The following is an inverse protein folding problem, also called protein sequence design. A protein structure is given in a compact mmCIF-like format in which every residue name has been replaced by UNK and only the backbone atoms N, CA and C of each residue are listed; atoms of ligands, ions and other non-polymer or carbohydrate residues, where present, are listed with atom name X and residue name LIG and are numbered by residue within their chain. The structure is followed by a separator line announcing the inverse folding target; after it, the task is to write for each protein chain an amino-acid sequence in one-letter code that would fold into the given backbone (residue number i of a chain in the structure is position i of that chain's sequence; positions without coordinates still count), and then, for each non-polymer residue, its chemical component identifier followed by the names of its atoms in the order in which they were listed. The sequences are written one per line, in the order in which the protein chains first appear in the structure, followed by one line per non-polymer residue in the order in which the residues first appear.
data_IF_027306304222
#
_entry.id   IF_027306304222
#
_cell.length_a   1.000
_cell.length_b   1.000
_cell.length_c   1.000
_cell.angle_alpha   90.00
_cell.angle_beta   90.00
_cell.angle_gamma   90.00
#
_symmetry.space_group_name_H-M   'P 1'
#
loop_
_entity.id
_entity.type
_entity.pdbx_description
1 polymer ?
#
# COMPACT_ATOMS: atom_id res chain seq x y z
N UNK A 1 -8.00 -14.87 -4.64
CA UNK A 1 -7.38 -13.77 -5.78
C UNK A 1 -6.66 -14.48 -6.27
N UNK A 2 -6.84 -15.77 -7.29
CA UNK A 2 -6.12 -16.57 -8.51
C UNK A 2 -6.53 -16.54 -10.14
N UNK A 3 -5.92 -17.41 -10.60
CA UNK A 3 -6.50 -17.72 -12.18
C UNK A 3 -7.66 -18.30 -11.89
N UNK A 4 -8.01 -19.32 -11.01
CA UNK A 4 -8.77 -20.49 -10.58
C UNK A 4 -10.11 -19.30 -10.74
N UNK A 5 -10.13 -18.60 -9.59
CA UNK A 5 -11.23 -17.65 -9.68
C UNK A 5 -11.69 -16.78 -11.33
N UNK A 6 -10.27 -16.31 -11.58
CA UNK A 6 -10.51 -15.54 -12.79
C UNK A 6 -11.56 -16.30 -14.33
N UNK A 7 -10.96 -17.76 -14.09
CA UNK A 7 -11.57 -18.31 -14.63
C UNK A 7 -12.86 -18.63 -14.79
N UNK A 8 -13.12 -19.06 -13.46
CA UNK A 8 -14.71 -18.98 -12.87
C UNK A 8 -15.64 -17.67 -13.20
N UNK A 9 -15.26 -16.32 -13.62
CA UNK A 9 -15.56 -14.97 -13.65
C UNK A 9 -15.83 -15.32 -15.05
N UNK A 10 -14.50 -15.68 -15.86
CA UNK A 10 -14.21 -16.19 -17.41
C UNK A 10 -15.89 -16.60 -17.60
N UNK A 11 -15.78 -17.90 -17.41
CA UNK A 11 -17.05 -18.83 -17.60
C UNK A 11 -18.11 -18.30 -17.57
N UNK A 12 -18.68 -17.82 -16.43
CA UNK A 12 -19.69 -16.81 -16.13
C UNK A 12 -20.07 -15.92 -17.19
N UNK A 13 -19.07 -15.02 -17.42
CA UNK A 13 -19.12 -14.13 -18.72
C UNK A 13 -19.89 -14.95 -19.75
N UNK A 14 -18.69 -15.78 -20.84
CA UNK A 14 -19.14 -16.63 -21.32
C UNK A 14 -20.29 -16.61 -21.54
N UNK A 15 -21.07 -17.59 -20.23
CA UNK A 15 -22.68 -17.97 -20.36
C UNK A 15 -23.56 -16.84 -20.49
N UNK A 16 -23.14 -15.60 -20.02
CA UNK A 16 -24.18 -14.29 -19.94
C UNK A 16 -24.02 -13.88 -21.59
N UNK A 17 -22.87 -14.32 -22.27
CA UNK A 17 -22.81 -14.22 -23.50
C UNK A 17 -22.09 -12.43 -23.54
N UNK A 18 -21.62 -12.06 -22.52
CA UNK A 18 -20.79 -11.26 -22.58
C UNK A 18 -20.35 -10.29 -23.25
N UNK A 19 -20.14 -9.14 -23.93
CA UNK A 19 -19.71 -8.65 -24.67
C UNK A 19 -18.60 -7.44 -24.99
N UNK A 20 -18.39 -6.86 -25.64
CA UNK A 20 -16.89 -5.80 -25.69
C UNK A 20 -17.55 -4.34 -24.79
N UNK A 21 -19.02 -4.27 -25.13
CA UNK A 21 -19.35 -3.20 -24.55
C UNK A 21 -19.87 -2.90 -23.15
N UNK A 22 -20.00 -4.16 -22.13
CA UNK A 22 -20.69 -4.15 -21.23
C UNK A 22 -19.27 -4.34 -19.95
N UNK A 23 -19.70 -3.44 -18.48
CA UNK A 23 -19.07 -2.97 -18.21
C UNK A 23 -18.84 -3.80 -16.41
N UNK A 24 -17.56 -4.31 -16.08
CA UNK A 24 -17.10 -4.85 -15.07
C UNK A 24 -17.33 -3.68 -13.71
N UNK A 25 -17.88 -4.11 -12.81
CA UNK A 25 -18.26 -2.94 -11.77
C UNK A 25 -17.27 -3.78 -10.66
N UNK A 26 -16.51 -3.34 -9.55
CA UNK A 26 -16.04 -4.52 -9.11
C UNK A 26 -15.80 -3.61 -7.46
N UNK A 27 -17.07 -4.03 -6.78
CA UNK A 27 -17.32 -3.61 -5.49
C UNK A 27 -16.68 -4.64 -4.36
N UNK A 28 -16.23 -3.86 -3.83
CA UNK A 28 -15.60 -4.38 -3.05
C UNK A 28 -13.94 -3.89 -2.63
N UNK A 29 -12.92 -4.78 -1.30
CA UNK A 29 -11.79 -4.37 -1.04
C UNK A 29 -10.76 -4.18 -2.05
N UNK A 30 -9.29 -4.29 -1.99
CA UNK A 30 -8.15 -4.45 -2.68
C UNK A 30 -8.26 -5.89 -3.61
N UNK A 31 -8.65 -7.02 -3.11
CA UNK A 31 -8.89 -8.17 -3.85
C UNK A 31 -9.28 -8.21 -4.71
N UNK A 32 -10.39 -7.67 -4.66
CA UNK A 32 -11.40 -7.50 -5.21
C UNK A 32 -11.48 -6.61 -6.63
N UNK A 33 -10.91 -5.15 -6.33
CA UNK A 33 -10.51 -4.39 -7.59
C UNK A 33 -9.35 -4.99 -8.26
N UNK A 34 -8.63 -5.61 -7.91
CA UNK A 34 -7.42 -6.29 -8.25
C UNK A 34 -8.13 -7.85 -9.18
N UNK A 35 -8.86 -8.12 -8.78
CA UNK A 35 -9.31 -9.50 -9.62
C UNK A 35 -10.55 -9.02 -10.82
N UNK A 36 -10.81 -8.51 -10.79
CA UNK A 36 -12.39 -8.17 -11.16
C UNK A 36 -11.43 -7.11 -12.11
N UNK A 37 -10.86 -6.29 -12.18
CA UNK A 37 -9.66 -5.32 -12.72
C UNK A 37 -8.94 -6.53 -14.10
N UNK A 38 -7.89 -7.62 -13.40
CA UNK A 38 -7.25 -8.33 -14.21
C UNK A 38 -8.17 -8.98 -15.10
N UNK A 39 -9.47 -9.29 -14.58
CA UNK A 39 -10.78 -9.94 -15.64
C UNK A 39 -11.19 -8.88 -17.11
N UNK A 40 -11.09 -7.62 -16.47
CA UNK A 40 -11.88 -6.91 -17.84
C UNK A 40 -10.71 -6.79 -18.35
N UNK A 41 -9.44 -6.80 -17.97
CA UNK A 41 -8.11 -6.46 -18.79
C UNK A 41 -8.21 -7.57 -19.85
N UNK A 42 -8.48 -8.38 -20.01
CA UNK A 42 -8.27 -10.04 -20.45
C UNK A 42 -9.27 -10.55 -21.41
N UNK A 43 -10.81 -10.43 -20.62
CA UNK A 43 -11.72 -11.05 -21.10
C UNK A 43 -12.18 -9.96 -22.24
N UNK A 44 -12.33 -10.43 -23.63
CA UNK A 44 -12.74 -10.03 -24.85
C UNK A 44 -11.93 -9.03 -25.26
N UNK A 45 -10.62 -9.23 -24.42
CA UNK A 45 -9.22 -7.94 -24.83
C UNK A 45 -9.49 -6.67 -24.25
N UNK A 46 -10.19 -6.82 -23.39
CA UNK A 46 -10.76 -5.45 -22.58
C UNK A 46 -12.36 -5.14 -22.44
N UNK A 47 -12.45 -4.63 -21.40
CA UNK A 47 -13.67 -4.83 -21.41
C UNK A 47 -13.75 -3.04 -20.38
N UNK A 48 -14.68 -1.90 -20.70
CA UNK A 48 -14.69 -1.26 -19.25
C UNK A 48 -14.94 -1.59 -18.08
N UNK A 49 -13.99 -1.13 -17.01
CA UNK A 49 -13.63 -1.15 -15.69
C UNK A 49 -14.32 -0.08 -14.72
N UNK A 50 -15.06 -0.06 -13.70
CA UNK A 50 -15.77 0.64 -12.75
C UNK A 50 -15.09 0.11 -11.48
N UNK A 51 -14.76 0.78 -10.47
CA UNK A 51 -14.11 0.35 -9.26
C UNK A 51 -14.77 1.10 -8.04
N UNK A 52 -15.37 0.19 -7.45
CA UNK A 52 -16.45 0.96 -6.21
C UNK A 52 -15.84 0.24 -4.83
N UNK A 53 -14.38 1.05 -4.36
CA UNK A 53 -13.72 0.59 -3.31
C UNK A 53 -14.26 0.48 -1.88
N UNK A 54 -14.80 -0.66 -1.04
CA UNK A 54 -15.13 -0.47 0.12
C UNK A 54 -14.36 -0.89 1.10
N UNK A 55 -13.20 -0.48 1.39
CA UNK A 55 -12.09 -0.58 2.20
C UNK A 55 -11.10 0.65 2.08
N UNK A 56 -10.83 0.75 3.61
CA UNK A 56 -9.66 2.21 3.27
C UNK A 56 -8.72 2.04 2.60
N UNK A 57 -8.10 0.99 2.78
CA UNK A 57 -6.94 0.04 1.60
C UNK A 57 -7.32 0.53 0.12
N UNK A 58 -8.32 -0.19 -0.15
CA UNK A 58 -8.69 0.03 -1.48
C UNK A 58 -8.97 1.58 -2.05
N UNK A 59 -9.48 2.39 -1.17
CA UNK A 59 -10.32 3.79 -1.29
C UNK A 59 -8.98 4.26 -1.52
N UNK A 60 -7.98 4.31 -0.99
CA UNK A 60 -6.28 5.56 -0.93
C UNK A 60 -5.94 4.67 -1.89
N UNK A 61 -5.63 3.29 -2.03
CA UNK A 61 -4.75 2.75 -2.30
C UNK A 61 -4.91 2.02 -3.76
N UNK A 62 -5.62 0.75 -3.26
CA UNK A 62 -5.67 -0.18 -4.54
C UNK A 62 -6.32 0.14 -5.72
N UNK A 63 -7.57 0.97 -5.54
CA UNK A 63 -8.45 1.17 -6.51
C UNK A 63 -7.79 2.15 -7.59
N UNK A 64 -6.73 2.86 -7.14
CA UNK A 64 -6.05 3.86 -8.10
C UNK A 64 -4.70 3.29 -8.34
N UNK A 65 -4.23 3.61 -10.13
CA UNK A 65 -2.96 3.35 -10.76
C UNK A 65 -3.44 2.14 -11.89
N UNK A 66 -3.84 1.78 -11.67
CA UNK A 66 -3.83 0.84 -12.95
C UNK A 66 -3.50 -0.88 -12.82
N UNK A 67 -2.66 -0.82 -11.46
CA UNK A 67 -2.45 -2.34 -11.59
C UNK A 67 -2.95 -3.31 -11.20
N UNK A 68 -3.57 -4.52 -12.08
CA UNK A 68 -4.55 -5.13 -11.75
C UNK A 68 -3.64 -6.52 -11.73
N UNK A 69 -4.41 -7.89 -11.02
CA UNK A 69 -3.30 -8.98 -10.77
C UNK A 69 -4.29 -9.46 -10.06
N UNK A 70 -3.63 -11.25 -10.21
CA UNK A 70 -3.56 -12.57 -9.68
C UNK A 70 -2.63 -13.20 -8.58
N UNK A 71 -2.85 -13.92 -8.06
CA UNK A 71 -1.64 -14.74 -7.41
C UNK A 71 -1.68 -15.43 -7.80
N UNK A 72 -0.05 -16.59 -8.35
CA UNK A 72 0.31 -17.52 -8.25
C UNK A 72 0.96 -17.95 -6.85
N UNK A 73 0.35 -19.52 -6.92
CA UNK A 73 0.60 -20.27 -5.54
C UNK A 73 2.51 -19.90 -5.07
N UNK A 74 3.07 -19.38 -5.83
CA UNK A 74 4.40 -18.73 -5.12
C UNK A 74 5.07 -17.90 -5.57
N UNK A 75 3.63 -16.90 -6.36
CA UNK A 75 4.74 -15.39 -6.22
C UNK A 75 2.87 -14.67 -5.94
N UNK A 76 2.49 -13.64 -5.24
CA UNK A 76 1.69 -12.86 -4.91
C UNK A 76 1.74 -11.42 -6.15
N UNK A 77 0.74 -11.11 -6.90
CA UNK A 77 1.05 -9.99 -7.62
C UNK A 77 1.72 -10.38 -8.99
N UNK A 78 2.31 -11.51 -9.15
CA UNK A 78 3.28 -11.63 -10.48
C UNK A 78 2.50 -11.75 -12.01
N UNK A 79 1.39 -12.19 -11.37
CA UNK A 79 0.76 -12.44 -12.96
C UNK A 79 -0.38 -10.82 -13.55
N UNK A 80 -0.27 -10.24 -14.21
CA UNK A 80 -1.63 -9.30 -14.32
C UNK A 80 -1.16 -8.19 -15.36
N UNK A 81 -1.55 -7.27 -15.29
CA UNK A 81 -1.75 -6.21 -16.30
C UNK A 81 -1.59 -4.50 -15.84
N UNK A 82 -1.71 -3.77 -16.87
CA UNK A 82 -1.48 -2.29 -16.41
C UNK A 82 -2.77 -1.69 -16.97
N UNK A 83 -3.90 -1.69 -16.28
CA UNK A 83 -5.61 -1.16 -16.82
C UNK A 83 -6.15 -0.58 -16.01
N UNK A 84 -6.71 0.45 -16.70
CA UNK A 84 -6.85 1.74 -15.46
C UNK A 84 -8.90 1.58 -15.60
N UNK A 85 -8.97 2.12 -14.66
CA UNK A 85 -11.19 2.42 -14.38
C UNK A 85 -11.25 3.28 -15.33
N UNK A 86 -12.35 3.22 -15.26
CA UNK A 86 -13.00 4.63 -16.20
C UNK A 86 -13.26 5.86 -14.95
N UNK A 87 -13.99 5.20 -13.59
CA UNK A 87 -14.41 5.59 -12.68
C UNK A 87 -13.81 4.69 -11.17
N UNK A 88 -13.76 5.81 -10.04
CA UNK A 88 -13.13 4.87 -9.17
C UNK A 88 -14.62 5.83 -7.79
N UNK A 89 -15.12 4.97 -7.79
CA UNK A 89 -16.31 5.53 -7.27
C UNK A 89 -16.20 5.39 -5.06
N UNK A 90 -15.50 6.05 -4.48
CA UNK A 90 -15.58 5.75 -3.20
C UNK A 90 -16.35 6.52 -2.05
N UNK A 91 -17.38 6.02 -1.72
CA UNK A 91 -18.39 6.03 -0.88
C UNK A 91 -17.82 5.84 0.35
N UNK A 92 -17.61 6.87 1.56
CA UNK A 92 -16.91 6.47 2.46
C UNK A 92 -17.85 5.83 3.61
N UNK A 93 -19.07 6.20 2.85
CA UNK A 93 -20.37 5.86 4.07
C UNK A 93 -20.11 4.33 3.83
N UNK A 94 -19.50 3.51 3.40
CA UNK A 94 -19.24 2.00 3.60
C UNK A 94 -18.53 1.38 3.98
N UNK A 95 -17.77 2.44 4.67
CA UNK A 95 -17.03 1.52 5.65
C UNK A 95 -17.32 1.92 6.73
N UNK A 96 -18.51 2.30 7.31
CA UNK A 96 -19.03 1.90 8.39
C UNK A 96 -19.73 0.14 8.65
N UNK A 97 -19.64 -0.17 7.91
CA UNK A 97 -19.50 -1.81 8.31
C UNK A 97 -18.07 -2.83 7.86
N UNK A 98 -16.77 -2.02 7.43
CA UNK A 98 -15.22 -2.37 7.80
C UNK A 98 -15.62 -3.17 9.25
N UNK A 99 -14.67 -3.73 9.07
CA UNK A 99 -13.83 -4.15 10.36
C UNK A 99 -13.10 -3.60 11.13
N UNK A 100 -13.43 -3.03 12.30
CA UNK A 100 -11.93 -1.98 12.57
C UNK A 100 -10.64 -2.70 12.55
N UNK A 101 -9.94 -3.60 12.56
CA UNK A 101 -8.96 -4.20 12.00
C UNK A 101 -8.47 -3.63 10.21
N UNK A 102 -9.37 -3.61 9.82
CA UNK A 102 -9.05 -3.48 8.14
C UNK A 102 -8.54 -1.90 7.90
N UNK A 103 -9.42 -1.11 9.18
CA UNK A 103 -8.85 0.74 9.11
C UNK A 103 -7.22 0.62 9.56
N UNK A 104 -6.95 -0.26 9.35
CA UNK A 104 -5.21 -0.31 9.38
C UNK A 104 -4.58 0.23 7.89
N UNK A 105 -5.75 0.23 6.71
CA UNK A 105 -5.15 0.61 4.97
C UNK A 105 -5.06 1.86 5.72
N UNK A 106 -5.32 3.23 6.43
CA UNK A 106 -5.02 4.59 6.79
C UNK A 106 -3.48 4.69 7.02
N UNK A 107 -2.61 3.51 7.36
CA UNK A 107 -1.20 3.71 6.81
C UNK A 107 -1.04 4.09 5.48
N UNK A 108 -1.72 3.87 4.26
CA UNK A 108 -1.21 4.10 3.37
C UNK A 108 -1.60 5.61 2.73
N UNK A 109 -2.85 6.06 3.44
CA UNK A 109 -3.07 7.33 3.95
C UNK A 109 -1.86 7.82 4.48
N UNK A 110 -1.75 7.62 5.82
CA UNK A 110 -0.45 8.40 6.50
C UNK A 110 0.98 8.16 5.17
N UNK A 111 1.33 7.21 5.02
CA UNK A 111 2.36 7.01 3.78
C UNK A 111 2.30 8.28 3.08
N UNK A 112 1.54 8.51 2.36
CA UNK A 112 1.33 9.45 1.82
C UNK A 112 1.62 10.78 1.79
N UNK A 113 1.30 11.13 3.36
CA UNK A 113 1.34 12.39 3.89
C UNK A 113 2.65 12.58 4.39
N UNK A 114 3.68 11.53 4.84
CA UNK A 114 5.19 11.68 4.71
C UNK A 114 5.58 11.53 3.78
N UNK A 115 5.78 11.08 2.74
CA UNK A 115 6.47 10.79 1.76
C UNK A 115 6.32 12.36 0.55
N UNK A 116 5.27 13.11 0.95
CA UNK A 116 4.72 14.17 -0.44
C UNK A 116 3.71 15.26 0.29
N UNK A 117 3.39 15.02 1.44
CA UNK A 117 2.39 16.51 1.81
C UNK A 117 2.55 16.38 3.87
N UNK A 118 3.29 17.52 3.78
CA UNK A 118 3.83 17.93 5.33
C UNK A 118 2.52 18.52 5.93
N UNK A 119 1.41 19.16 5.18
CA UNK A 119 0.26 19.22 5.64
C UNK A 119 -1.07 18.57 5.43
N UNK A 120 -0.82 17.56 5.02
CA UNK A 120 -1.32 16.22 5.21
C UNK A 120 -1.55 15.52 6.43
N UNK A 121 0.15 15.60 7.20
CA UNK A 121 0.67 15.27 8.39
C UNK A 121 0.01 16.07 9.12
N UNK A 122 0.07 17.39 9.42
CA UNK A 122 -0.55 17.82 10.11
C UNK A 122 -2.36 18.16 9.96
N UNK A 123 -2.62 17.61 9.13
CA UNK A 123 -4.33 17.18 8.92
C UNK A 123 -4.45 15.67 9.68
N UNK A 124 -3.86 14.49 9.78
CA UNK A 124 -4.04 13.60 10.19
C UNK A 124 -3.69 13.98 12.10
N UNK A 125 -2.65 14.46 12.28
CA UNK A 125 -2.36 14.95 13.44
C UNK A 125 -4.00 15.30 14.52
N UNK A 126 -4.20 16.57 13.30
CA UNK A 126 -5.35 17.72 14.51
C UNK A 126 -6.64 16.50 13.84
N UNK A 127 -6.90 15.84 13.48
CA UNK A 127 -8.53 14.67 13.29
C UNK A 127 -8.32 13.50 13.15
N UNK A 128 -7.01 12.96 13.92
CA UNK A 128 -7.54 11.22 13.83
C UNK A 128 -8.21 10.75 14.52
N UNK A 129 -8.39 11.09 15.37
CA UNK A 129 -9.82 10.63 16.55
C UNK A 129 -11.01 10.76 15.66
N UNK A 130 -11.35 12.22 14.99
CA UNK A 130 -12.50 11.90 13.56
C UNK A 130 -12.07 11.44 12.29
N UNK A 131 -11.38 10.98 11.46
CA UNK A 131 -10.90 9.64 11.03
C UNK A 131 -10.96 8.11 11.29
N UNK A 132 -10.60 8.39 12.54
CA UNK A 132 -10.47 6.90 13.01
C UNK A 132 -12.24 6.48 13.32
N UNK A 133 -12.93 7.37 13.77
CA UNK A 133 -14.76 7.26 13.80
C UNK A 133 -15.33 7.44 12.62
N UNK A 134 -14.58 7.53 11.80
CA UNK A 134 -15.04 7.48 10.34
C UNK A 134 -16.08 8.97 10.10
N UNK A 135 -16.03 10.06 10.79
CA UNK A 135 -16.98 11.04 10.35
C UNK A 135 -16.48 11.34 9.26
N UNK A 136 -17.91 11.55 8.42
CA UNK A 136 -17.73 12.11 6.74
C UNK A 136 -17.17 12.81 6.07
N UNK A 137 -16.96 14.07 6.87
CA UNK A 137 -15.87 14.76 6.15
C UNK A 137 -14.95 15.15 6.92
N UNK A 138 -14.06 14.80 7.25
CA UNK A 138 -12.77 14.25 7.57
C UNK A 138 -12.13 12.84 7.17
N UNK A 139 -13.23 12.13 7.00
CA UNK A 139 -12.97 10.73 6.40
C UNK A 139 -12.64 10.96 4.67
N UNK A 140 -13.71 11.63 4.42
CA UNK A 140 -13.52 12.38 2.86
C UNK A 140 -12.81 13.22 2.66
N UNK A 141 -11.86 14.02 3.25
CA UNK A 141 -11.02 14.57 3.25
C UNK A 141 -9.70 13.66 2.87
N UNK A 142 -9.28 13.12 3.99
CA UNK A 142 -8.41 12.23 3.98
C UNK A 142 -8.04 11.36 2.93
N UNK A 143 -9.50 10.60 2.21
CA UNK A 143 -9.74 9.85 0.92
C UNK A 143 -8.69 10.62 0.50
N UNK A 144 -9.95 11.58 -0.56
CA UNK A 144 -9.65 13.17 -1.50
C UNK A 144 -7.58 12.80 -1.27
N UNK A 145 -7.11 13.95 -0.48
CA UNK A 145 -6.12 14.58 -0.54
C UNK A 145 -5.16 13.13 -0.79
N UNK A 146 -5.19 11.59 -0.22
CA UNK A 146 -4.42 10.55 0.00
C UNK A 146 -4.83 9.95 -1.78
N UNK A 147 -5.46 9.98 -2.05
CA UNK A 147 -5.85 9.68 -3.85
C UNK A 147 -5.45 10.44 -4.57
N UNK A 148 -5.57 12.22 -4.21
CA UNK A 148 -4.74 13.20 -5.24
C UNK A 148 -2.79 12.86 -5.39
N UNK A 149 -2.48 12.20 -4.38
CA UNK A 149 -0.87 12.29 -4.41
C UNK A 149 -0.87 11.01 -5.02
N UNK A 150 -1.58 10.11 -4.87
CA UNK A 150 -1.07 8.90 -5.40
C UNK A 150 -1.23 9.13 -6.63
N UNK A 151 -2.52 9.49 -7.78
CA UNK A 151 -3.09 9.87 -8.84
C UNK A 151 -1.68 10.92 -9.39
N UNK A 152 -1.32 11.83 -8.88
CA UNK A 152 -0.09 12.54 -9.05
C UNK A 152 1.10 12.05 -9.69
N UNK A 153 1.62 10.99 -8.75
CA UNK A 153 2.69 9.97 -8.81
C UNK A 153 2.72 8.74 -9.81
N UNK A 154 1.01 8.43 -10.06
CA UNK A 154 0.72 7.71 -10.82
C UNK A 154 0.98 8.33 -12.71
N UNK A 155 0.30 8.92 -12.14
CA UNK A 155 0.62 10.31 -13.51
C UNK A 155 1.94 10.57 -14.52
N UNK A 156 2.88 10.82 -13.63
CA UNK A 156 4.31 10.86 -13.82
C UNK A 156 4.52 9.41 -14.39
N UNK A 157 4.89 8.26 -13.80
CA UNK A 157 5.18 7.23 -14.17
C UNK A 157 4.11 5.90 -13.93
N UNK A 158 3.32 5.66 -14.96
CA UNK A 158 2.13 4.80 -15.13
C UNK A 158 2.43 3.14 -14.64
N UNK A 159 3.32 2.92 -15.60
CA UNK A 159 3.64 1.82 -15.86
C UNK A 159 5.73 1.45 -15.34
N UNK A 160 5.83 2.16 -13.82
CA UNK A 160 7.18 2.35 -13.52
C UNK A 160 8.43 2.23 -14.44
N UNK A 161 8.15 2.74 -15.14
CA UNK A 161 9.33 2.98 -16.50
C UNK A 161 10.50 3.75 -15.84
N UNK A 162 10.07 4.82 -15.15
CA UNK A 162 10.95 6.14 -15.24
C UNK A 162 11.65 5.87 -12.98
N UNK A 163 10.62 4.74 -12.71
CA UNK A 163 10.94 4.50 -11.44
C UNK A 163 10.54 5.83 -10.33
N UNK A 164 9.94 6.94 -10.98
CA UNK A 164 9.21 7.71 -9.84
C UNK A 164 7.99 7.05 -8.74
N UNK A 165 7.43 6.15 -9.29
CA UNK A 165 6.36 5.55 -8.60
C UNK A 165 7.16 4.24 -7.38
N UNK A 166 8.67 4.40 -7.16
CA UNK A 166 8.80 4.15 -6.07
C UNK A 166 9.17 4.22 -4.71
N UNK A 167 8.69 6.14 -4.82
CA UNK A 167 8.16 6.63 -3.85
C UNK A 167 7.20 5.98 -2.52
N UNK A 168 6.30 5.52 -3.49
CA UNK A 168 5.29 5.12 -2.99
C UNK A 168 5.72 3.68 -2.10
N UNK A 169 6.74 3.09 -1.96
CA UNK A 169 7.27 2.33 -1.55
C UNK A 169 7.55 2.51 0.27
N UNK A 170 7.42 3.55 0.67
CA UNK A 170 7.84 3.99 1.87
C UNK A 170 7.37 3.10 2.81
N UNK A 171 8.34 2.13 4.00
CA UNK A 171 7.75 1.02 4.60
C UNK A 171 7.53 -0.04 4.02
N UNK A 172 7.47 0.14 3.03
CA UNK A 172 7.23 -1.36 1.75
C UNK A 172 8.15 -2.67 2.16
N UNK A 173 9.56 -1.83 2.11
CA UNK A 173 10.71 -3.16 1.75
C UNK A 173 10.80 -3.72 3.32
N UNK A 174 10.20 -3.20 4.17
CA UNK A 174 10.70 -4.36 5.73
C UNK A 174 9.07 -4.89 5.83
N UNK A 175 8.10 -4.05 5.36
CA UNK A 175 6.76 -4.20 5.32
C UNK A 175 6.64 -6.11 4.99
N UNK A 176 6.81 -6.10 3.75
CA UNK A 176 6.47 -7.05 2.67
C UNK A 176 7.51 -8.32 3.08
N UNK A 177 8.87 -7.70 4.03
CA UNK A 177 9.47 -8.84 4.48
C UNK A 177 8.57 -9.83 5.92
N UNK A 178 8.25 -9.19 7.02
CA UNK A 178 7.74 -8.96 7.86
C UNK A 178 6.50 -9.92 7.68
N UNK A 179 5.79 -9.36 6.25
CA UNK A 179 4.81 -10.42 5.19
C UNK A 179 5.16 -11.48 4.94
N UNK A 180 5.66 -11.64 4.61
CA UNK A 180 6.83 -13.16 3.83
C UNK A 180 7.39 -13.97 5.19
N UNK A 181 8.26 -13.47 6.09
CA UNK A 181 7.94 -14.20 7.65
C UNK A 181 7.04 -14.48 7.83
N UNK A 182 5.60 -14.01 8.07
CA UNK A 182 4.77 -14.78 8.82
C UNK A 182 3.83 -15.05 7.74
N UNK A 183 4.33 -16.03 7.16
CA UNK A 183 3.68 -16.24 6.02
C UNK A 183 2.46 -15.81 5.27
N UNK A 184 2.02 -14.36 5.56
CA UNK A 184 0.95 -13.80 5.04
C UNK A 184 -0.18 -14.01 5.95
N UNK A 185 -0.23 -14.54 7.14
CA UNK A 185 -1.22 -14.95 8.54
C UNK A 185 -1.42 -14.06 9.35
N UNK A 186 -0.70 -13.40 9.94
CA UNK A 186 -0.65 -12.62 11.13
C UNK A 186 -1.18 -11.49 11.26
N UNK A 187 -0.24 -10.27 10.08
CA UNK A 187 -0.36 -9.01 9.89
C UNK A 187 -1.12 -8.85 8.35
N UNK A 188 -2.03 -7.27 8.80
CA UNK A 188 -2.49 -6.74 7.72
C UNK A 188 -1.44 -6.36 6.57
N UNK A 189 -1.63 -6.39 5.44
CA UNK A 189 -0.94 -5.36 4.66
C UNK A 189 -0.48 -3.50 5.09
N UNK A 190 -1.51 -2.76 6.03
CA UNK A 190 -1.55 -1.44 6.33
C UNK A 190 -0.49 -1.83 8.09
N UNK A 191 -1.01 -3.12 8.63
CA UNK A 191 -0.11 -3.32 9.82
C UNK A 191 1.34 -3.59 9.66
N UNK A 192 1.81 -4.33 8.72
CA UNK A 192 3.23 -4.30 7.99
C UNK A 192 3.70 -3.10 7.38
N UNK A 193 3.26 -2.61 6.73
CA UNK A 193 3.96 -1.14 6.51
C UNK A 193 3.72 -0.10 7.71
N UNK A 194 3.06 -0.17 8.52
CA UNK A 194 3.44 0.61 9.58
C UNK A 194 4.73 0.27 10.63
N UNK A 195 4.85 -1.07 10.55
CA UNK A 195 6.08 -1.19 11.18
C UNK A 195 7.25 -0.88 10.33
N UNK A 196 6.59 -1.51 8.87
CA UNK A 196 7.77 -1.01 7.98
C UNK A 196 8.01 0.25 8.16
N UNK A 197 7.36 1.13 7.79
CA UNK A 197 7.39 2.86 8.26
C UNK A 197 8.30 2.87 9.36
N UNK A 198 7.97 2.25 10.57
CA UNK A 198 8.60 2.89 11.70
C UNK A 198 10.44 2.24 11.17
N UNK A 199 10.61 1.62 10.65
CA UNK A 199 12.06 0.98 10.27
C UNK A 199 12.65 2.29 9.31
N UNK A 200 12.01 2.13 8.26
CA UNK A 200 12.13 2.98 7.72
C UNK A 200 12.96 4.53 8.37
N UNK A 201 11.86 5.03 8.85
CA UNK A 201 12.34 5.93 9.65
C UNK A 201 13.67 6.08 10.58
N UNK A 202 13.82 4.90 11.39
CA UNK A 202 14.86 4.85 12.31
C UNK A 202 16.21 5.08 11.29
N UNK A 203 16.09 4.35 10.18
CA UNK A 203 16.91 4.14 9.23
C UNK A 203 17.73 5.80 8.51
N UNK A 204 16.35 6.54 8.76
CA UNK A 204 16.28 8.01 7.90
C UNK A 204 17.24 8.83 8.91
N UNK A 205 16.53 8.85 10.08
CA UNK A 205 17.27 9.34 11.48
C UNK A 205 18.59 8.70 11.57
N UNK A 206 19.16 7.80 11.28
CA UNK A 206 20.40 7.25 11.57
C UNK A 206 21.40 7.44 10.65
N UNK A 207 20.95 7.83 9.60
CA UNK A 207 21.59 8.80 8.47
C UNK A 207 21.30 10.45 8.46
N UNK A 208 21.01 10.65 9.61
CA UNK A 208 20.80 12.52 9.71
C UNK A 208 19.91 12.94 8.56
N UNK A 209 18.99 12.36 7.82
CA UNK A 209 18.10 12.64 7.20
C UNK A 209 16.68 13.01 7.88
N UNK A 210 16.54 12.52 8.98
CA UNK A 210 14.89 12.54 9.50
C UNK A 210 15.54 13.00 11.06
N UNK A 211 14.76 14.48 11.67
CA UNK A 211 14.69 14.78 12.83
C UNK A 211 14.61 13.44 13.73
N UNK A 212 14.84 13.34 15.14
CA UNK A 212 13.91 12.76 15.87
C UNK A 212 13.21 13.42 16.26
N UNK A 213 12.57 14.02 15.77
CA UNK A 213 11.16 14.95 16.23
C UNK A 213 9.94 14.08 15.10
N UNK A 214 10.75 14.66 14.10
CA UNK A 214 9.58 14.22 13.02
C UNK A 214 9.68 12.52 13.27
N UNK A 215 10.44 11.72 13.42
CA UNK A 215 9.79 10.08 14.07
C UNK A 215 9.47 10.26 15.11
N UNK A 216 9.71 10.39 15.75
CA UNK A 216 8.93 10.85 17.18
C UNK A 216 6.91 10.87 16.37
N UNK A 217 6.83 11.81 16.59
CA UNK A 217 5.36 12.43 15.38
C UNK A 217 5.06 11.22 14.78
N UNK A 218 5.78 10.80 13.66
CA UNK A 218 5.70 9.29 12.78
C UNK A 218 4.82 8.75 13.64
N UNK A 219 5.76 7.84 14.48
CA UNK A 219 5.43 6.99 15.29
C UNK A 219 3.92 7.29 16.82
N UNK A 220 4.09 8.61 17.12
CA UNK A 220 2.84 8.84 17.76
C UNK A 220 1.52 8.90 16.80
N UNK A 221 1.40 9.28 15.24
CA UNK A 221 0.59 9.06 14.61
C UNK A 221 0.25 7.63 14.09
N UNK A 222 1.22 6.88 13.98
CA UNK A 222 0.83 5.51 13.41
C UNK A 222 0.05 4.66 14.69
N UNK A 223 0.68 5.10 15.94
CA UNK A 223 -0.25 4.40 17.62
C UNK A 223 -1.41 5.22 17.46
N UNK A 224 -1.61 6.59 17.56
CA UNK A 224 -3.00 7.32 17.19
C UNK A 224 -4.06 6.45 16.87
N UNK A 225 -3.41 5.91 15.04
CA UNK A 225 -4.31 5.32 14.11
C UNK A 225 -4.82 3.75 14.39
N UNK A 226 -4.11 3.03 15.70
CA UNK A 226 -3.85 2.15 16.26
C UNK A 226 -3.03 1.05 15.76
N UNK A 227 -2.36 1.66 14.92
CA UNK A 227 -0.99 0.88 14.18
C UNK A 227 -0.06 0.58 14.82
N UNK A 228 0.71 -0.82 14.71
CA UNK A 228 1.80 -1.24 14.87
C UNK A 228 2.93 -0.47 14.62
N UNK A 229 4.16 0.03 15.81
CA UNK A 229 4.90 0.08 15.40
C UNK A 229 5.87 -0.41 15.50
N UNK A 230 5.84 -1.78 15.85
CA UNK A 230 6.69 -2.98 16.19
C UNK A 230 5.73 -4.48 15.95
N UNK A 231 6.59 -5.18 16.16
CA UNK A 231 6.26 -6.82 15.55
C UNK A 231 6.91 -7.67 17.15
N UNK A 232 6.29 -8.31 18.14
CA UNK A 232 7.30 -8.95 18.98
C UNK A 232 7.02 -10.47 18.44
N UNK A 233 7.60 -11.58 18.63
CA UNK A 233 8.34 -12.94 18.14
C UNK A 233 7.90 -13.16 16.77
N UNK A 234 9.19 -11.97 15.70
CA UNK A 234 9.75 -13.08 14.42
C UNK A 234 10.72 -12.92 14.45
N UNK A 235 10.71 -13.91 13.62
CA UNK A 235 12.15 -14.22 13.03
C UNK A 235 12.89 -13.04 12.68
N UNK A 236 13.28 -12.51 13.39
CA UNK A 236 14.37 -11.11 12.47
C UNK A 236 15.37 -11.60 11.27
N UNK A 237 16.10 -13.16 12.05
CA UNK A 237 16.99 -13.76 10.70
C UNK A 237 15.92 -13.95 9.66
N UNK A 238 14.41 -14.22 9.49
CA UNK A 238 13.74 -14.66 8.52
C UNK A 238 13.53 -12.91 7.52
N UNK A 239 13.13 -12.01 8.75
CA UNK A 239 13.00 -11.29 7.69
C UNK A 239 13.89 -10.21 7.08
N UNK A 240 15.49 -9.75 7.84
CA UNK A 240 16.68 -9.59 7.03
C UNK A 240 16.95 -10.66 6.11
N UNK A 241 16.60 -11.97 6.18
CA UNK A 241 16.99 -12.74 4.55
C UNK A 241 15.95 -12.88 3.63
N UNK A 242 14.28 -12.17 4.26
CA UNK A 242 13.17 -12.03 3.07
C UNK A 242 13.68 -10.53 2.23
N UNK A 243 14.28 -9.53 3.16
CA UNK A 243 14.97 -8.24 2.28
C UNK A 243 15.63 -8.35 1.43
N UNK A 244 16.91 -9.21 1.64
CA UNK A 244 17.87 -9.87 0.64
C UNK A 244 17.74 -10.26 -0.15
N UNK A 245 16.79 -11.50 -0.76
CA UNK A 245 15.83 -11.94 -1.54
C UNK A 245 15.25 -11.07 -1.90
N UNK A 246 14.25 -10.11 -2.11
CA UNK A 246 13.92 -9.02 -3.12
C UNK A 246 14.91 -8.48 -4.04
N UNK A 247 16.39 -7.95 -3.07
CA UNK A 247 17.54 -7.45 -3.79
C UNK A 247 18.16 -8.44 -4.47
N UNK A 248 17.79 -9.53 -4.47
CA UNK A 248 18.68 -10.61 -5.79
C UNK A 248 17.63 -10.51 -6.91
N UNK A 249 16.20 -9.93 -6.62
CA UNK A 249 15.35 -10.54 -7.67
C UNK A 249 15.49 -9.00 -8.71
N UNK A 250 15.60 -8.34 -8.21
CA UNK A 250 15.95 -6.67 -8.47
C UNK A 250 17.50 -6.35 -9.14
N UNK A 251 18.38 -7.76 -9.36
CA UNK A 251 19.92 -7.80 -9.87
C UNK A 251 20.93 -6.34 -9.24
N UNK A 252 20.61 -5.88 -8.02
CA UNK A 252 21.35 -4.76 -7.68
C UNK A 252 21.31 -4.43 -6.33
N UNK A 253 21.83 -3.23 -5.58
CA UNK A 253 21.08 -2.86 -4.40
C UNK A 253 19.44 -2.94 -3.93
N UNK A 254 19.43 -3.18 -2.88
CA UNK A 254 18.15 -2.43 -1.75
C UNK A 254 17.88 -1.28 -2.31
N UNK A 255 16.80 -0.61 -2.77
CA UNK A 255 16.65 0.64 -3.24
C UNK A 255 15.96 1.30 -2.01
N UNK A 256 15.87 1.80 -0.93
CA UNK A 256 15.22 2.35 -0.17
C UNK A 256 14.54 3.40 -0.16
N UNK A 257 13.00 3.25 0.17
CA UNK A 257 12.17 4.80 -0.17
C UNK A 257 13.10 5.63 1.66
N UNK A 258 12.95 6.40 1.81
CA UNK A 258 13.50 7.26 3.18
C UNK A 258 12.73 8.47 3.08
N UNK A 259 12.83 9.04 4.32
CA UNK A 259 12.60 10.69 4.67
C UNK A 259 13.96 11.59 5.23
N UNK A 260 13.49 12.40 3.91
CA UNK A 260 14.30 14.07 4.51
C UNK A 260 13.67 15.14 4.98
N UNK A 261 12.96 14.23 6.50
CA UNK A 261 11.88 15.64 6.34
C UNK A 261 10.49 14.91 6.14
N UNK A 262 9.45 15.01 6.96
CA UNK A 262 8.03 14.91 6.59
C UNK A 262 7.38 15.67 5.49
N UNK A 263 6.94 14.81 4.49
CA UNK A 263 6.23 15.13 3.41
C UNK A 263 7.07 15.53 2.16
N UNK A 264 8.60 15.02 2.77
CA UNK A 264 9.67 14.53 1.60
C UNK A 264 10.35 13.50 1.72
N UNK A 265 9.88 12.32 0.68
CA UNK A 265 10.45 11.07 0.36
C UNK A 265 12.04 11.48 -0.42
N UNK A 266 12.87 10.57 -0.03
CA UNK A 266 14.25 10.18 -0.93
C UNK A 266 14.82 8.98 -0.80
N UNK A 267 14.98 8.27 -2.21
CA UNK A 267 15.63 6.82 -3.17
C UNK A 267 16.92 7.28 -2.61
N UNK A 268 17.22 5.95 -2.18
CA UNK A 268 18.75 5.80 -1.43
C UNK A 268 19.29 4.54 -1.84
N UNK A 269 20.13 4.07 -2.59
CA UNK A 269 20.69 2.43 -2.84
C UNK A 269 21.82 2.63 -2.30
N UNK A 270 22.96 3.13 -1.78
CA UNK A 270 23.63 3.44 -0.66
C UNK A 270 23.64 2.49 1.09
N UNK A 271 22.53 2.61 1.17
CA UNK A 271 22.54 2.47 2.91
C UNK A 271 23.10 1.46 3.45
N UNK A 272 24.32 1.49 4.59
CA UNK A 272 24.83 0.86 4.76
C UNK A 272 24.48 -0.32 5.41
N UNK A 273 24.40 -1.44 5.41
CA UNK A 273 23.90 -2.70 5.77
C UNK A 273 24.03 -2.53 7.82
N UNK A 274 24.70 -2.13 8.28
CA UNK A 274 25.01 -2.13 9.78
C UNK A 274 23.82 -0.92 9.95
N UNK A 275 23.74 0.07 9.47
CA UNK A 275 22.47 1.10 10.12
C UNK A 275 21.13 0.38 9.61
N UNK A 276 21.07 -0.83 8.81
CA UNK A 276 19.60 -1.22 8.45
C UNK A 276 19.64 -2.50 9.63
N UNK A 277 20.52 -2.82 9.56
CA UNK A 277 20.76 -3.99 11.30
C UNK A 277 20.52 -3.10 12.68
N UNK A 278 21.07 -2.08 12.68
CA UNK A 278 21.39 -1.49 13.77
C UNK A 278 19.66 -0.78 13.65
N UNK A 279 18.88 -0.13 13.17
CA UNK A 279 17.51 0.61 12.86
C UNK A 279 16.10 -0.32 12.82
N UNK A 280 16.79 -1.96 12.54
CA UNK A 280 15.94 -2.80 13.03
C UNK A 280 15.95 -3.33 14.64
N UNK A 281 17.13 -3.27 15.41
CA UNK A 281 17.31 -3.49 16.24
C UNK A 281 16.48 -2.65 17.51
N UNK A 282 15.81 -1.17 16.89
CA UNK A 282 15.59 -0.35 17.67
C UNK A 282 13.63 -0.19 17.47
N UNK A 283 13.23 -1.23 16.43
CA UNK A 283 12.25 -1.64 16.06
C UNK A 283 12.11 -3.32 16.82
N UNK A 284 10.69 -3.22 17.30
CA UNK A 284 10.57 -4.93 17.87
C UNK A 284 10.34 -5.24 16.72
N UNK A 285 11.36 -6.11 16.65
CA UNK A 285 11.46 -7.33 15.34
C UNK A 285 12.13 -8.45 15.44
#
# INVERSE_FOLDING_TARGET
KSLETAAAIYDWLIEQRAERGQTIVALGGGMVTDLAGFVAATYARGLPLVHVPTSVLAMVDAAVGGKVAVNHPRAKNAIGAFYQPRLVLADVSTLGTLPRRELSGWAEAIKHALILDAELMAFFERHAEAVLGLEPEPTTEAVRRSVAIKAAVVSEDEREETGRRTILNYGHTVGHAIEAATAYGRFRHGEADAIGMTAAAAISRRLGLLSPDDERRQRELLERFGLPTGADDIDRAAVVSAIALDKKVRAGAVRWVLLEGIGRAVLRDDVPQAVVVEALDEVPV
#
